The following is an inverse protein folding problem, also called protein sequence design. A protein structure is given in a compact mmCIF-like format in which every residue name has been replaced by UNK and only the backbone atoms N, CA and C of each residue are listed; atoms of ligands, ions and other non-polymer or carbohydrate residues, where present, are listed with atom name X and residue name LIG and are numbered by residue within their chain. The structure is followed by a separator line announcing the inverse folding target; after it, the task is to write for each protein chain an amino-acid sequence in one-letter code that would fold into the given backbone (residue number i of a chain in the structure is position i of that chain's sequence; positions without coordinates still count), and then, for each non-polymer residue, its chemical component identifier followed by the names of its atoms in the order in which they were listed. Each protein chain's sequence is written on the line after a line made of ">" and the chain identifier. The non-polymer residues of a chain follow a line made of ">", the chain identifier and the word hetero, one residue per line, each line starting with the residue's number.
data_IF_371517965574
#
_entry.id   IF_371517965574
#
_cell.length_a   1.000
_cell.length_b   1.000
_cell.length_c   1.000
_cell.angle_alpha   90.00
_cell.angle_beta   90.00
_cell.angle_gamma   90.00
#
_symmetry.space_group_name_H-M   'P 1'
#
loop_
_entity.id
_entity.type
_entity.pdbx_description
1 polymer ?
#
# COMPACT_ATOMS: atom_id res chain seq x y z
N UNK A 1 -7.80 7.44 20.00
CA UNK A 1 -6.64 7.49 18.33
C UNK A 1 -5.54 7.17 18.85
N UNK A 2 -4.76 7.85 19.95
CA UNK A 2 -3.07 7.92 20.53
C UNK A 2 -3.02 6.68 20.75
N UNK A 3 -3.93 5.86 21.65
CA UNK A 3 -3.23 4.71 22.38
C UNK A 3 -3.46 3.59 21.16
N UNK A 4 -4.14 3.73 20.18
CA UNK A 4 -4.55 2.78 19.14
C UNK A 4 -3.41 3.04 18.23
N UNK A 5 -2.78 4.24 17.84
CA UNK A 5 -1.38 4.50 17.15
C UNK A 5 -0.68 4.20 17.68
N UNK A 6 -0.36 4.43 18.81
CA UNK A 6 0.39 3.28 19.69
C UNK A 6 0.74 1.90 19.65
N UNK A 7 -0.33 1.25 19.51
CA UNK A 7 -0.55 -0.22 19.20
C UNK A 7 -0.35 -0.52 17.81
N UNK A 8 -0.57 0.10 16.90
CA UNK A 8 -0.18 0.01 15.91
C UNK A 8 1.43 -0.09 15.53
N UNK A 9 2.26 1.06 16.19
CA UNK A 9 3.66 0.95 15.83
C UNK A 9 4.04 -0.28 17.04
N UNK A 10 3.59 -0.80 17.78
CA UNK A 10 4.42 -1.68 18.22
C UNK A 10 4.00 -2.38 17.84
N UNK A 11 2.86 -3.16 17.22
CA UNK A 11 2.92 -4.13 16.03
C UNK A 11 3.93 -4.01 14.89
N UNK A 12 4.32 -3.39 14.85
CA UNK A 12 5.44 -2.92 13.68
C UNK A 12 6.79 -2.84 14.24
N UNK A 13 6.94 -2.53 15.37
CA UNK A 13 8.38 -2.75 15.85
C UNK A 13 9.14 -4.16 16.56
N UNK A 14 7.81 -4.99 16.81
CA UNK A 14 7.42 -6.32 17.04
C UNK A 14 8.02 -6.82 16.05
N UNK A 15 7.81 -6.54 14.79
CA UNK A 15 7.95 -7.18 13.56
C UNK A 15 8.85 -7.04 12.77
N UNK A 16 9.65 -5.97 12.48
CA UNK A 16 10.31 -5.41 11.62
C UNK A 16 11.89 -5.98 12.12
N UNK A 17 12.17 -6.25 13.29
CA UNK A 17 13.62 -7.29 13.67
C UNK A 17 12.86 -8.42 13.51
N UNK A 18 11.85 -8.99 13.56
CA UNK A 18 11.55 -10.65 13.54
C UNK A 18 11.69 -11.22 12.53
N UNK A 19 13.40 -12.11 12.17
CA UNK A 19 13.49 -13.00 10.98
C UNK A 19 12.31 -14.31 10.55
N UNK A 20 11.71 -14.39 11.58
CA UNK A 20 10.96 -15.90 11.61
C UNK A 20 9.81 -15.92 12.61
N UNK A 21 8.82 -16.55 12.05
CA UNK A 21 8.77 -17.51 10.37
C UNK A 21 8.61 -16.23 9.41
N UNK A 22 9.24 -16.90 8.34
CA UNK A 22 9.17 -15.87 6.79
C UNK A 22 9.26 -16.54 5.87
N UNK A 23 8.73 -16.15 4.88
CA UNK A 23 8.25 -16.55 3.50
C UNK A 23 8.97 -15.79 2.18
N UNK A 24 10.20 -16.23 1.87
CA UNK A 24 10.84 -15.91 0.79
C UNK A 24 10.39 -16.33 -0.52
N UNK A 25 10.21 -15.12 -0.97
CA UNK A 25 9.88 -15.40 -2.76
C UNK A 25 11.16 -14.84 -3.34
N UNK A 26 11.86 -16.17 -3.43
CA UNK A 26 12.89 -16.46 -3.83
C UNK A 26 12.57 -17.80 -5.13
N UNK A 27 13.74 -17.21 -6.45
CA UNK A 27 13.27 -18.32 -7.32
C UNK A 27 15.05 -18.65 -7.42
N UNK A 28 15.30 -20.01 -6.80
CA UNK A 28 16.65 -20.42 -6.68
C UNK A 28 16.80 -20.96 -7.96
N UNK A 29 18.01 -20.54 -8.45
CA UNK A 29 18.67 -21.03 -9.73
C UNK A 29 19.86 -22.19 -9.57
N UNK A 30 20.07 -22.47 -8.16
CA UNK A 30 21.30 -23.55 -7.86
C UNK A 30 20.71 -23.25 -6.33
N UNK A 31 21.74 -24.39 -5.61
CA UNK A 31 22.04 -24.94 -4.10
C UNK A 31 22.48 -24.06 -3.06
N UNK A 32 23.31 -23.13 -4.07
CA UNK A 32 24.12 -21.94 -3.51
C UNK A 32 23.19 -20.62 -3.01
N UNK A 33 21.84 -20.53 -3.73
CA UNK A 33 20.74 -19.71 -3.87
C UNK A 33 20.09 -19.41 -2.32
N UNK A 34 20.47 -20.81 -1.77
CA UNK A 34 19.51 -20.64 -0.50
C UNK A 34 20.07 -20.41 0.90
N UNK A 35 19.34 -19.07 0.85
CA UNK A 35 20.20 -18.22 2.17
C UNK A 35 18.95 -17.60 2.96
N UNK A 36 19.40 -17.46 4.12
CA UNK A 36 18.19 -16.58 4.82
C UNK A 36 17.84 -15.42 4.65
N UNK A 37 16.89 -15.09 5.45
CA UNK A 37 15.89 -13.75 5.01
C UNK A 37 17.02 -12.69 5.22
N UNK A 38 17.67 -12.76 6.21
CA UNK A 38 18.87 -11.30 6.76
C UNK A 38 19.48 -11.45 5.57
N UNK A 39 20.39 -12.35 4.97
CA UNK A 39 20.77 -12.13 4.28
C UNK A 39 20.83 -12.45 2.57
N UNK A 40 19.99 -12.37 2.37
CA UNK A 40 19.05 -11.48 1.16
C UNK A 40 18.21 -10.32 0.99
N UNK A 41 17.82 -10.36 2.45
CA UNK A 41 17.07 -8.99 2.59
C UNK A 41 17.77 -8.15 3.46
N UNK A 42 18.63 -7.62 3.70
CA UNK A 42 19.33 -7.41 4.74
C UNK A 42 18.65 -5.42 5.49
N UNK A 43 17.85 -4.66 4.85
CA UNK A 43 16.97 -4.06 5.06
C UNK A 43 15.66 -4.63 5.54
N UNK A 44 15.09 -5.47 4.38
CA UNK A 44 13.48 -6.02 4.33
C UNK A 44 13.39 -7.25 5.30
N UNK A 45 13.80 -8.31 6.21
CA UNK A 45 13.93 -9.41 6.37
C UNK A 45 12.76 -9.86 7.23
N UNK A 46 12.39 -8.70 8.17
CA UNK A 46 11.42 -9.03 8.59
C UNK A 46 9.93 -8.82 8.53
N UNK A 47 9.32 -9.30 9.45
CA UNK A 47 7.70 -9.14 9.26
C UNK A 47 6.83 -10.44 8.55
N UNK A 48 7.37 -11.52 8.35
CA UNK A 48 7.14 -12.17 7.92
C UNK A 48 7.07 -12.70 6.24
N UNK A 49 7.50 -11.59 5.30
CA UNK A 49 7.74 -11.15 3.69
C UNK A 49 8.84 -10.01 3.71
N UNK A 50 8.93 -9.91 2.77
CA UNK A 50 9.48 -8.20 2.37
C UNK A 50 8.62 -7.08 2.27
N UNK A 51 7.64 -7.50 1.53
CA UNK A 51 6.61 -6.15 1.46
C UNK A 51 5.79 -5.92 2.83
N UNK A 52 5.72 -6.57 3.71
CA UNK A 52 5.52 -6.60 4.84
C UNK A 52 5.99 -5.79 5.61
N UNK A 53 7.07 -6.09 5.43
CA UNK A 53 8.28 -5.33 6.29
C UNK A 53 8.51 -3.93 5.60
N UNK A 54 8.57 -3.85 4.28
CA UNK A 54 8.93 -2.51 3.99
C UNK A 54 7.50 -1.69 4.49
N UNK A 55 6.36 -2.05 4.29
CA UNK A 55 4.79 -0.82 4.64
C UNK A 55 5.28 -1.19 6.49
N UNK A 56 5.50 -1.96 7.05
CA UNK A 56 6.10 -1.33 8.44
C UNK A 56 7.13 -0.31 8.94
N UNK A 57 8.02 -0.61 7.88
CA UNK A 57 8.74 0.64 7.99
C UNK A 57 8.02 2.22 7.26
N UNK A 58 7.24 1.94 6.51
CA UNK A 58 6.25 3.13 6.34
C UNK A 58 5.44 3.66 7.27
N UNK A 59 4.85 2.46 8.26
CA UNK A 59 4.52 3.12 9.40
C UNK A 59 4.72 3.42 10.22
N UNK A 60 5.83 3.22 10.64
CA UNK A 60 6.76 3.41 11.75
C UNK A 60 7.45 5.12 11.20
N UNK A 61 7.47 5.27 9.98
CA UNK A 61 7.92 6.32 9.79
C UNK A 61 6.90 7.67 9.39
N UNK A 62 5.54 6.85 9.42
CA UNK A 62 4.23 7.83 9.10
C UNK A 62 3.53 8.22 10.71
N UNK A 63 3.66 7.26 11.76
CA UNK A 63 3.53 7.79 12.99
C UNK A 63 4.63 8.47 14.02
N UNK A 64 6.22 8.25 13.89
CA UNK A 64 6.93 9.39 13.95
C UNK A 64 7.00 10.68 13.67
N UNK A 65 6.33 10.88 12.35
CA UNK A 65 6.37 11.99 11.41
C UNK A 65 4.96 12.24 12.00
N UNK A 66 4.23 12.02 12.49
CA UNK A 66 2.96 12.43 13.65
C UNK A 66 2.99 12.96 15.14
N UNK A 67 4.26 12.45 15.67
CA UNK A 67 4.58 13.16 17.21
C UNK A 67 4.43 11.97 17.89
N UNK A 68 5.27 11.16 18.90
CA UNK A 68 5.01 10.25 19.74
C UNK A 68 5.77 10.65 21.06
N UNK A 69 5.76 9.66 22.35
CA UNK A 69 6.35 10.13 23.38
C UNK A 69 7.57 9.61 23.14
N UNK A 70 8.53 10.66 23.74
CA UNK A 70 10.37 10.38 23.88
C UNK A 70 10.90 8.99 23.64
N UNK A 71 10.29 7.99 24.50
CA UNK A 71 10.60 6.49 24.63
C UNK A 71 10.48 5.39 23.53
N UNK A 72 9.24 6.05 23.04
CA UNK A 72 8.71 5.36 21.63
C UNK A 72 8.88 5.58 20.38
N UNK A 73 9.55 7.43 20.66
CA UNK A 73 9.99 7.84 19.44
C UNK A 73 11.82 7.28 18.91
N UNK A 74 12.42 7.31 20.25
CA UNK A 74 13.45 6.70 20.65
C UNK A 74 14.16 4.64 20.16
N UNK A 75 13.02 4.67 20.21
CA UNK A 75 12.98 3.03 19.50
C UNK A 75 12.66 2.83 18.48
N UNK A 76 11.60 3.55 17.74
CA UNK A 76 11.05 3.51 16.60
C UNK A 76 12.48 4.16 16.00
N UNK A 77 13.20 5.33 15.85
CA UNK A 77 14.57 5.55 15.82
C UNK A 77 15.36 4.93 15.60
N UNK A 78 15.47 4.34 16.47
CA UNK A 78 16.70 2.73 16.32
C UNK A 78 16.10 1.68 16.12
N UNK A 79 15.49 1.24 15.00
CA UNK A 79 14.76 0.27 14.46
C UNK A 79 15.09 0.69 12.98
N UNK A 80 14.79 2.25 12.71
CA UNK A 80 14.83 3.16 11.53
C UNK A 80 16.15 3.08 11.06
N UNK A 81 17.46 3.37 11.83
CA UNK A 81 18.92 3.26 12.27
C UNK A 81 19.05 1.92 11.57
N UNK A 82 18.80 0.86 12.39
CA UNK A 82 19.11 -0.41 11.83
C UNK A 82 18.79 -0.82 10.42
N UNK A 83 17.90 -0.56 9.61
CA UNK A 83 17.35 -1.17 8.52
C UNK A 83 17.60 0.01 7.42
N UNK A 84 17.12 1.52 7.48
CA UNK A 84 17.73 2.27 6.27
C UNK A 84 19.07 3.13 6.63
N UNK A 85 19.93 1.99 6.42
CA UNK A 85 21.44 2.64 5.67
C UNK A 85 22.06 1.84 4.66
N UNK A 86 23.15 3.00 4.20
CA UNK A 86 23.62 3.01 2.66
C UNK A 86 23.77 1.10 2.83
N UNK A 87 24.44 0.53 3.89
CA UNK A 87 25.24 -1.04 3.57
C UNK A 87 23.84 -1.78 3.86
N UNK A 88 22.93 -1.98 4.20
CA UNK A 88 21.47 -2.52 4.37
C UNK A 88 20.97 -2.64 2.57
N UNK A 89 20.83 -1.16 2.38
CA UNK A 89 20.28 -0.35 1.13
C UNK A 89 21.27 -1.24 -0.06
N UNK A 90 22.60 -1.38 -0.33
CA UNK A 90 23.28 -1.97 -0.65
C UNK A 90 23.12 -3.36 -0.84
N UNK A 91 23.11 -4.33 0.35
CA UNK A 91 22.21 -5.49 -0.08
C UNK A 91 21.03 -5.74 -0.69
N UNK A 92 19.96 -5.09 -0.67
CA UNK A 92 19.16 -5.22 -1.43
C UNK A 92 19.05 -4.73 -2.51
N UNK A 93 19.75 -3.87 -3.36
CA UNK A 93 19.82 -3.76 -4.43
C UNK A 93 21.26 -4.59 -5.12
N UNK A 94 21.77 -5.31 -4.38
CA UNK A 94 22.59 -6.52 -5.28
C UNK A 94 21.87 -7.71 -5.25
N UNK A 95 20.24 -7.78 -4.42
CA UNK A 95 19.61 -8.82 -4.64
C UNK A 95 19.08 -8.32 -5.62
N UNK A 96 18.16 -7.30 -5.58
CA UNK A 96 17.41 -6.48 -7.09
C UNK A 96 18.25 -6.88 -8.69
N UNK A 97 19.60 -6.78 -8.35
CA UNK A 97 20.71 -6.70 -9.69
C UNK A 97 21.09 -8.70 -9.99
N UNK A 98 20.07 -9.63 -9.34
CA UNK A 98 20.46 -10.81 -9.03
C UNK A 98 19.45 -11.35 -10.22
N UNK A 99 19.66 -12.63 -11.03
CA UNK A 99 19.03 -13.71 -12.00
C UNK A 99 17.68 -13.70 -10.93
N UNK A 100 16.77 -14.31 -12.20
CA UNK A 100 15.64 -14.45 -11.53
C UNK A 100 14.46 -13.48 -10.59
N UNK A 101 14.95 -12.24 -10.53
CA UNK A 101 14.53 -11.38 -9.67
C UNK A 101 13.70 -10.22 -10.55
N UNK A 102 13.38 -10.58 -11.88
CA UNK A 102 12.74 -9.64 -12.55
C UNK A 102 11.04 -9.43 -11.94
N UNK A 103 10.28 -10.38 -11.65
CA UNK A 103 9.25 -10.04 -10.84
C UNK A 103 9.01 -10.21 -9.30
N UNK A 104 9.95 -9.95 -8.76
CA UNK A 104 9.85 -9.97 -7.32
C UNK A 104 8.98 -8.78 -7.01
N UNK A 105 8.00 -8.72 -5.86
CA UNK A 105 7.50 -7.94 -5.23
C UNK A 105 6.86 -7.01 -6.51
N UNK A 106 6.77 -7.20 -7.81
CA UNK A 106 5.97 -6.57 -8.33
C UNK A 106 4.38 -6.55 -8.35
N UNK A 107 3.02 -6.09 -8.40
CA UNK A 107 3.79 -4.55 -8.21
C UNK A 107 3.80 -4.33 -6.84
N UNK A 108 2.99 -4.65 -5.91
CA UNK A 108 2.48 -4.28 -4.70
C UNK A 108 3.86 -4.01 -3.69
N UNK A 109 4.73 -4.99 -3.10
CA UNK A 109 5.75 -4.35 -2.81
C UNK A 109 6.88 -3.28 -3.17
N UNK A 110 7.02 -3.34 -4.36
CA UNK A 110 7.85 -1.90 -5.21
C UNK A 110 6.98 -0.97 -5.09
N UNK A 111 5.29 -0.95 -5.00
CA UNK A 111 4.87 0.34 -4.82
C UNK A 111 4.83 0.81 -3.51
N UNK A 112 4.94 0.07 -2.33
CA UNK A 112 4.85 0.72 -1.18
C UNK A 112 6.71 0.60 -0.50
N UNK A 113 7.60 0.30 -1.08
CA UNK A 113 8.79 0.93 -0.91
C UNK A 113 9.17 2.09 -1.85
N UNK A 114 8.16 2.79 -2.80
CA UNK A 114 8.27 4.35 -3.40
C UNK A 114 6.95 5.14 -2.24
N UNK A 115 6.45 4.37 -1.49
CA UNK A 115 5.49 5.07 -0.71
C UNK A 115 6.18 5.43 0.43
N UNK A 116 7.33 4.49 1.22
CA UNK A 116 8.14 4.56 1.85
C UNK A 116 9.00 5.99 2.16
N UNK A 117 9.55 5.81 0.79
CA UNK A 117 10.74 6.95 0.16
C UNK A 117 9.40 8.53 0.12
N UNK A 118 8.31 8.50 -0.65
CA UNK A 118 8.03 9.54 -0.61
C UNK A 118 7.37 10.11 1.35
N UNK A 119 7.25 9.41 1.73
CA UNK A 119 6.44 9.84 3.41
C UNK A 119 7.97 10.31 3.96
N UNK A 120 9.06 9.92 3.41
CA UNK A 120 10.46 10.16 4.24
C UNK A 120 10.77 11.72 3.50
N UNK A 121 10.40 11.45 2.44
CA UNK A 121 10.76 13.14 1.54
C UNK A 121 9.60 14.60 2.25
N UNK A 122 8.64 13.82 2.54
CA UNK A 122 7.21 14.83 2.74
C UNK A 122 7.58 15.21 4.56
N UNK A 123 8.76 14.81 5.08
CA UNK A 123 8.50 15.01 6.62
C UNK A 123 10.02 15.35 6.44
N UNK A 124 9.96 17.26 7.54
CA UNK A 124 10.94 18.09 7.25
C UNK A 124 11.59 18.03 8.91
N UNK A 125 12.52 16.79 9.17
CA UNK A 125 13.46 16.23 10.13
C UNK A 125 14.68 15.83 9.47
N UNK A 126 15.90 16.04 10.07
CA UNK A 126 17.20 15.64 9.58
C UNK A 126 17.33 13.86 9.98
N UNK A 127 16.59 13.07 10.85
CA UNK A 127 16.53 11.59 10.30
C UNK A 127 15.70 11.48 9.21
N UNK A 128 14.72 11.72 9.17
CA UNK A 128 14.18 11.78 7.30
C UNK A 128 15.06 11.45 6.53
N UNK A 129 15.70 12.83 6.23
CA UNK A 129 16.80 13.33 5.45
C UNK A 129 17.69 12.11 5.21
N UNK A 130 17.81 11.76 6.25
CA UNK A 130 19.02 10.93 6.01
C UNK A 130 18.88 9.37 5.60
N UNK A 131 17.57 8.48 6.17
CA UNK A 131 16.98 7.63 5.77
C UNK A 131 16.54 7.91 4.12
N UNK A 132 16.11 8.82 4.01
CA UNK A 132 15.52 9.47 2.71
C UNK A 132 17.10 9.45 1.65
N UNK A 133 18.08 9.50 1.90
CA UNK A 133 19.46 9.67 1.17
C UNK A 133 19.48 7.87 1.09
N UNK A 134 20.03 7.23 2.35
CA UNK A 134 20.26 6.08 2.46
C UNK A 134 19.25 5.01 1.23
N UNK A 135 17.59 5.30 0.78
CA UNK A 135 16.77 4.63 0.73
C UNK A 135 16.62 4.98 -1.37
N UNK A 136 16.98 6.28 -1.10
CA UNK A 136 16.91 6.84 -2.90
C UNK A 136 17.74 5.73 -4.27
N UNK A 137 19.24 5.27 -3.58
CA UNK A 137 19.37 3.79 -4.85
C UNK A 137 18.37 3.02 -5.06
N UNK A 138 17.95 2.36 -3.43
CA UNK A 138 16.60 1.60 -3.79
C UNK A 138 15.32 1.96 -4.81
N UNK A 139 14.79 3.11 -4.69
CA UNK A 139 13.69 3.91 -5.36
C UNK A 139 14.51 3.81 -6.62
N UNK A 140 15.32 4.13 -7.09
CA UNK A 140 15.95 4.18 -8.68
C UNK A 140 15.71 2.88 -9.05
N UNK A 141 16.33 2.47 -8.89
CA UNK A 141 16.16 0.46 -9.07
C UNK A 141 14.38 -0.17 -9.16
N UNK A 142 13.18 0.55 -8.30
CA UNK A 142 12.47 -0.08 -8.04
C UNK A 142 11.37 0.94 -9.29
N UNK A 143 11.97 2.22 -9.73
CA UNK A 143 11.11 3.11 -10.62
C UNK A 143 11.23 2.17 -12.35
N UNK A 144 13.40 1.80 -11.82
CA UNK A 144 13.21 1.30 -13.91
C UNK A 144 12.71 0.46 -13.43
N UNK A 145 12.35 -0.81 -12.66
CA UNK A 145 11.85 -1.83 -12.44
C UNK A 145 10.11 -1.63 -13.51
N UNK A 146 9.72 -0.65 -12.86
CA UNK A 146 8.13 0.16 -13.57
C UNK A 146 8.94 0.45 -14.63
N UNK A 147 9.71 0.83 -15.49
CA UNK A 147 9.81 1.36 -16.71
C UNK A 147 10.54 0.55 -17.75
N UNK A 148 10.43 -0.43 -17.15
CA UNK A 148 10.99 -2.13 -17.90
C UNK A 148 9.47 -2.60 -17.98
N UNK A 149 9.19 -2.93 -17.29
CA UNK A 149 7.49 -3.24 -17.00
C UNK A 149 6.33 -3.53 -17.64
N UNK A 150 6.03 -1.28 -17.89
CA UNK A 150 4.76 -1.15 -17.88
C UNK A 150 4.72 -1.48 -19.31
N UNK A 151 5.38 -1.20 -20.29
CA UNK A 151 5.57 -1.36 -21.70
C UNK A 151 5.21 -2.42 -22.21
N UNK A 152 5.41 -3.77 -21.45
CA UNK A 152 5.37 -5.24 -21.96
C UNK A 152 3.51 -5.44 -21.11
N UNK A 153 2.82 -4.70 -20.57
CA UNK A 153 1.88 -5.24 -19.92
C UNK A 153 0.54 -5.03 -20.96
N UNK A 154 0.49 -5.89 -21.53
CA UNK A 154 -0.67 -5.78 -22.45
C UNK A 154 -1.90 -5.30 -21.98
N UNK A 155 -2.33 -5.87 -20.76
CA UNK A 155 -4.19 -5.83 -19.68
C UNK A 155 -3.26 -5.44 -18.69
N UNK A 156 -4.75 -4.65 -17.88
CA UNK A 156 -4.15 -4.77 -16.30
C UNK A 156 -4.54 -5.86 -15.05
N UNK A 157 -4.11 -6.04 -14.55
CA UNK A 157 -4.10 -7.26 -13.38
C UNK A 157 -5.34 -6.75 -12.62
N UNK A 158 -6.13 -6.76 -12.74
CA UNK A 158 -7.87 -6.58 -11.85
C UNK A 158 -7.64 -7.96 -10.39
N UNK A 159 -6.94 -8.09 -10.08
CA UNK A 159 -7.86 -8.71 -8.82
C UNK A 159 -7.49 -8.02 -7.65
N UNK A 160 -7.87 -8.60 -6.52
CA UNK A 160 -7.70 -8.20 -5.33
C UNK A 160 -6.79 -8.60 -4.34
N UNK A 161 -5.29 -8.94 -4.88
CA UNK A 161 -4.04 -9.17 -4.47
C UNK A 161 -2.47 -8.74 -5.13
N UNK A 162 -1.60 -9.04 -4.30
CA UNK A 162 -0.94 -8.54 -4.20
C UNK A 162 0.12 -8.11 -5.81
N UNK A 163 -0.59 -8.98 -7.03
CA UNK A 163 -0.28 -8.64 -8.21
C UNK A 163 -1.19 -7.38 -8.74
N UNK A 164 -2.16 -6.85 -8.47
CA UNK A 164 -2.91 -5.61 -8.71
C UNK A 164 -2.04 -4.52 -8.80
N UNK A 165 -2.45 -4.54 -10.17
CA UNK A 165 -2.01 -3.33 -10.89
C UNK A 165 -2.25 -1.76 -10.51
N UNK A 166 -3.50 -1.57 -10.58
CA UNK A 166 -4.52 0.01 -10.39
C UNK A 166 -3.53 -0.08 -8.97
N UNK A 167 -3.39 -0.13 -7.94
CA UNK A 167 -2.85 0.13 -6.46
C UNK A 167 -1.37 0.26 -6.57
N UNK A 168 -0.63 -0.41 -7.43
CA UNK A 168 0.82 -0.30 -7.81
C UNK A 168 1.06 0.95 -8.29
N UNK A 169 0.55 0.97 -9.37
CA UNK A 169 0.02 2.34 -10.05
C UNK A 169 0.06 4.11 -9.39
N UNK A 170 -1.34 3.62 -8.58
CA UNK A 170 -1.43 4.49 -7.83
C UNK A 170 -0.48 5.28 -6.95
N UNK A 171 0.43 4.45 -5.97
CA UNK A 171 1.58 4.82 -5.20
C UNK A 171 2.66 4.75 -5.95
N UNK A 172 2.88 4.05 -7.08
CA UNK A 172 3.96 4.80 -8.03
C UNK A 172 4.20 6.15 -8.48
N UNK A 173 2.48 6.41 -9.15
CA UNK A 173 2.36 7.98 -9.10
C UNK A 173 2.75 8.80 -8.69
N UNK A 174 2.16 9.18 -7.42
CA UNK A 174 2.56 9.82 -6.24
C UNK A 174 3.63 10.21 -5.93
N UNK A 175 4.24 8.84 -5.85
CA UNK A 175 6.02 9.33 -5.83
C UNK A 175 6.51 9.80 -6.80
N UNK A 176 6.04 9.33 -8.49
CA UNK A 176 7.11 9.94 -9.49
C UNK A 176 6.82 11.58 -9.56
N UNK A 177 5.15 11.85 -9.12
CA UNK A 177 5.18 13.60 -9.31
C UNK A 177 5.73 13.84 -7.88
N UNK A 178 6.23 13.73 -7.07
CA UNK A 178 6.93 14.23 -5.71
C UNK A 178 8.05 14.84 -5.89
N UNK A 179 8.97 13.58 -6.44
CA UNK A 179 10.51 13.61 -6.94
C UNK A 179 10.62 14.05 -8.49
N UNK A 180 9.99 14.61 -9.04
CA UNK A 180 9.53 15.26 -10.45
C UNK A 180 9.88 14.30 -11.46
N UNK A 181 9.76 13.07 -11.40
CA UNK A 181 10.12 12.01 -12.37
C UNK A 181 9.34 11.99 -13.59
N UNK A 182 9.08 12.85 -14.20
CA UNK A 182 8.32 12.99 -15.36
C UNK A 182 7.98 11.93 -16.71
N UNK A 183 9.69 11.41 -16.63
CA UNK A 183 8.95 10.20 -17.12
C UNK A 183 8.74 9.18 -16.94
N UNK A 184 8.44 8.33 -15.78
CA UNK A 184 7.60 7.59 -15.14
C UNK A 184 6.41 7.85 -15.03
N UNK A 185 6.01 9.28 -14.22
CA UNK A 185 4.30 10.04 -14.67
C UNK A 185 3.69 9.63 -15.56
N UNK A 186 4.73 10.20 -17.06
CA UNK A 186 4.03 9.98 -18.17
C UNK A 186 3.52 8.46 -18.60
N UNK A 187 4.66 7.70 -18.23
CA UNK A 187 4.46 6.10 -18.76
C UNK A 187 3.33 5.69 -17.78
N UNK A 188 3.02 6.07 -16.41
CA UNK A 188 2.12 5.36 -15.28
C UNK A 188 0.66 6.15 -16.00
N UNK A 189 0.73 7.22 -16.34
CA UNK A 189 -0.49 8.03 -16.76
C UNK A 189 -0.89 7.53 -17.64
N UNK A 190 -0.24 7.32 -18.74
CA UNK A 190 -0.34 7.01 -20.29
C UNK A 190 -1.23 5.51 -20.54
N UNK A 191 -0.33 4.39 -19.42
CA UNK A 191 -0.35 3.25 -19.68
C UNK A 191 -1.92 2.73 -18.53
N UNK A 192 -2.26 4.05 -17.35
CA UNK A 192 -3.37 3.75 -16.92
C UNK A 192 -4.79 3.92 -17.55
N UNK A 193 -4.34 4.72 -18.48
CA UNK A 193 -5.87 5.80 -19.32
C UNK A 193 -5.64 4.71 -20.49
N UNK A 194 -5.10 3.95 -20.80
CA UNK A 194 -5.36 2.85 -22.12
C UNK A 194 -5.90 1.82 -21.26
N UNK A 195 -5.47 1.55 -19.84
CA UNK A 195 -6.42 0.25 -19.40
C UNK A 195 -7.79 0.41 -18.91
N UNK A 196 -8.13 1.66 -18.24
CA UNK A 196 -8.91 2.09 -17.42
C UNK A 196 -10.16 3.27 -18.13
N UNK A 197 -9.65 4.00 -18.75
CA UNK A 197 -10.70 5.22 -19.32
C UNK A 197 -11.63 4.72 -19.83
N UNK A 198 -11.73 3.68 -20.61
CA UNK A 198 -13.18 2.91 -21.18
C UNK A 198 -13.94 2.08 -20.35
N UNK A 199 -13.63 1.42 -19.20
CA UNK A 199 -14.05 0.84 -18.34
C UNK A 199 -15.17 1.42 -17.82
N UNK A 200 -16.72 0.13 -17.43
CA UNK A 200 -17.67 0.86 -17.05
C UNK A 200 -18.29 -0.57 -16.20
N UNK A 201 -19.18 -0.11 -15.74
CA UNK A 201 -19.91 -0.89 -14.70
C UNK A 201 -19.38 -2.17 -14.09
N UNK A 202 -18.23 -1.68 -13.53
CA UNK A 202 -17.35 -2.43 -12.23
C UNK A 202 -18.05 -3.25 -11.80
N UNK A 203 -18.32 -4.61 -11.84
CA UNK A 203 -18.57 -5.60 -11.33
C UNK A 203 -18.87 -5.52 -9.92
N UNK A 204 -18.59 -5.07 -8.63
CA UNK A 204 -18.53 -4.68 -7.50
C UNK A 204 -18.85 -5.88 -6.34
N UNK A 205 -20.05 -6.06 -6.96
CA UNK A 205 -20.97 -6.96 -6.07
C UNK A 205 -20.51 -8.31 -6.54
N UNK A 206 -19.34 -8.92 -7.22
CA UNK A 206 -18.34 -9.55 -7.10
C UNK A 206 -17.13 -9.76 -6.11
N UNK A 207 -17.13 -8.90 -5.70
CA UNK A 207 -15.96 -8.45 -4.66
C UNK A 207 -16.68 -8.79 -3.11
N UNK A 208 -15.90 -9.34 -1.95
CA UNK A 208 -14.24 -9.84 -2.24
C UNK A 208 -14.64 -10.71 -2.99
N UNK A 209 -13.02 -11.82 -3.57
CA UNK A 209 -12.82 -13.05 -3.80
C UNK A 209 -12.09 -13.63 -2.33
N UNK A 210 -12.38 -14.52 -1.98
CA UNK A 210 -12.35 -15.56 -0.55
C UNK A 210 -10.60 -15.19 -0.06
N UNK A 211 -9.98 -14.44 -1.30
CA UNK A 211 -8.09 -13.60 0.01
C UNK A 211 -8.08 -12.77 -0.44
N UNK A 212 -9.05 -11.48 -1.11
CA UNK A 212 -8.79 -10.43 -1.10
C UNK A 212 -8.00 -9.61 -0.01
N UNK A 213 -7.72 -8.60 -0.06
CA UNK A 213 -6.91 -7.64 0.79
C UNK A 213 -6.88 -6.16 -0.07
N UNK A 214 -7.52 -5.88 -1.23
CA UNK A 214 -7.88 -5.09 -2.06
C UNK A 214 -8.80 -5.13 -2.69
N UNK A 215 -9.93 -3.85 -2.92
CA UNK A 215 -11.18 -3.99 -3.56
C UNK A 215 -10.74 -3.74 -5.53
N UNK A 216 -10.72 -4.24 -6.34
CA UNK A 216 -10.34 -4.24 -7.89
C UNK A 216 -10.77 -2.72 -8.47
N UNK A 217 -12.63 -3.01 -8.37
CA UNK A 217 -13.26 -1.68 -8.64
C UNK A 217 -12.95 -0.78 -7.69
N UNK A 218 -12.62 -0.38 -6.59
CA UNK A 218 -12.39 0.84 -6.05
C UNK A 218 -10.50 0.81 -6.12
N UNK A 219 -10.11 0.10 -6.14
CA UNK A 219 -8.57 1.11 -6.53
C UNK A 219 -8.28 1.25 -7.81
N UNK A 220 -9.07 0.83 -8.89
CA UNK A 220 -8.98 1.46 -9.66
C UNK A 220 -9.48 2.80 -10.11
N UNK A 221 -10.78 3.02 -9.23
CA UNK A 221 -11.46 4.64 -9.09
C UNK A 221 -10.25 5.28 -8.60
N UNK A 222 -9.72 4.84 -7.31
CA UNK A 222 -8.73 5.62 -6.02
C UNK A 222 -7.29 5.70 -7.44
N UNK A 223 -6.91 5.36 -8.53
CA UNK A 223 -6.56 5.10 -9.41
C UNK A 223 -6.78 6.56 -10.47
N UNK A 224 -7.87 6.44 -10.56
CA UNK A 224 -7.97 7.01 -12.04
C UNK A 224 -8.30 8.46 -11.45
N UNK A 225 -9.26 8.63 -9.98
CA UNK A 225 -9.07 10.00 -9.22
C UNK A 225 -7.68 10.82 -9.17
N UNK A 226 -6.69 10.35 -9.69
CA UNK A 226 -5.72 10.94 -9.68
C UNK A 226 -4.77 11.51 -10.79
N UNK A 227 -5.43 10.88 -11.57
CA UNK A 227 -5.40 10.94 -13.27
C UNK A 227 -5.97 12.08 -14.22
N UNK A 228 -7.49 12.00 -13.96
CA UNK A 228 -8.10 12.66 -14.50
C UNK A 228 -8.74 14.28 -13.62
N UNK A 229 -8.91 15.21 -13.88
CA UNK A 229 -9.56 16.48 -13.27
C UNK A 229 -10.61 15.46 -12.57
N UNK A 230 -11.33 16.66 -12.07
CA UNK A 230 -12.87 16.75 -11.31
C UNK A 230 -14.04 16.20 -11.77
N UNK A 231 -14.05 17.07 -12.83
CA UNK A 231 -15.40 17.00 -14.27
C UNK A 231 -14.83 15.44 -14.28
N UNK A 232 -14.14 15.28 -15.32
CA UNK A 232 -13.70 14.27 -16.25
C UNK A 232 -13.69 13.03 -15.08
N UNK A 233 -13.60 12.95 -14.10
CA UNK A 233 -13.58 11.91 -13.17
C UNK A 233 -15.25 11.46 -12.42
N UNK A 234 -15.46 12.63 -12.44
CA UNK A 234 -17.29 12.29 -12.30
C UNK A 234 -18.18 12.08 -12.73
N UNK A 235 -17.52 12.27 -14.52
CA UNK A 235 -18.08 11.23 -15.57
C UNK A 235 -17.98 10.70 -15.30
N UNK A 236 -16.86 10.09 -15.48
CA UNK A 236 -15.92 8.58 -15.57
C UNK A 236 -16.85 7.54 -14.24
N UNK A 237 -16.79 8.30 -13.33
CA UNK A 237 -17.11 7.17 -12.10
C UNK A 237 -18.56 6.93 -12.23
N UNK A 238 -19.60 7.98 -12.65
CA UNK A 238 -20.99 7.35 -12.97
C UNK A 238 -20.81 6.07 -13.89
N UNK A 239 -20.52 6.27 -15.00
CA UNK A 239 -20.48 4.92 -15.56
C UNK A 239 -19.89 3.54 -15.19
N UNK A 240 -18.43 4.17 -14.25
CA UNK A 240 -17.72 3.30 -14.05
C UNK A 240 -18.66 2.37 -12.66
N UNK A 241 -18.98 3.14 -11.81
CA UNK A 241 -19.70 2.38 -10.31
C UNK A 241 -21.02 3.06 -10.82
N UNK A 242 -22.32 2.91 -11.61
CA UNK A 242 -23.32 3.59 -11.47
C UNK A 242 -24.13 3.42 -10.24
N UNK A 243 -23.87 2.42 -9.85
CA UNK A 243 -24.93 1.87 -8.50
C UNK A 243 -24.89 2.23 -7.13
N UNK A 244 -23.81 3.23 -7.08
CA UNK A 244 -23.21 4.08 -5.30
C UNK A 244 -24.85 5.19 -5.19
N UNK A 245 -25.50 4.41 -4.05
CA UNK A 245 -26.59 5.58 -3.70
C UNK A 245 -26.65 6.71 -3.20
N UNK A 246 -27.51 7.56 -3.54
CA UNK A 246 -27.34 8.83 -3.54
C UNK A 246 -28.13 9.24 -2.44
N UNK A 247 -28.92 8.35 -1.25
CA UNK A 247 -29.61 8.53 -0.12
C UNK A 247 -28.67 8.68 1.06
N UNK A 248 -27.65 8.28 1.50
CA UNK A 248 -26.50 8.27 2.42
C UNK A 248 -26.45 7.22 3.03
N UNK A 249 -27.27 5.62 2.31
CA UNK A 249 -27.15 4.46 2.96
C UNK A 249 -25.24 3.85 2.80
N UNK A 250 -24.96 2.94 3.89
CA UNK A 250 -24.12 2.44 3.70
C UNK A 250 -23.86 0.82 3.59
N UNK A 251 -24.96 0.55 3.25
CA UNK A 251 -25.02 -0.87 3.11
C UNK A 251 -25.64 -1.63 1.54
N UNK A 252 -24.58 -0.87 0.94
CA UNK A 252 -24.85 -1.00 -0.93
C UNK A 252 -23.33 -1.69 -0.70
N UNK A 253 -22.59 -2.16 -0.05
CA UNK A 253 -20.76 -2.40 -0.21
C UNK A 253 -21.08 -3.21 1.42
N UNK A 254 -21.55 -4.38 1.56
CA UNK A 254 -21.46 -5.07 2.78
C UNK A 254 -19.49 -5.38 2.87
N UNK A 255 -18.97 -5.53 3.85
CA UNK A 255 -17.98 -5.59 4.52
C UNK A 255 -17.50 -6.98 4.29
N UNK A 256 -16.34 -7.78 4.66
CA UNK A 256 -15.94 -8.81 3.84
C UNK A 256 -15.87 -9.37 5.71
N UNK A 257 -15.97 -10.52 5.47
CA UNK A 257 -15.68 -11.27 6.83
C UNK A 257 -14.92 -12.26 6.87
N UNK A 258 -14.51 -12.56 7.94
CA UNK A 258 -13.12 -13.18 8.16
C UNK A 258 -14.15 -14.77 9.31
N UNK A 259 -13.98 -15.85 8.96
CA UNK A 259 -14.46 -17.15 9.47
C UNK A 259 -13.56 -17.69 10.93
N UNK A 260 -11.67 -17.58 9.75
CA UNK A 260 -11.28 -18.20 10.81
C UNK A 260 -9.95 -17.28 10.45
N UNK A 261 -8.89 -16.06 11.97
CA UNK A 261 -8.35 -15.69 11.99
C UNK A 261 -7.01 -15.65 11.98
N UNK A 262 -6.81 -17.35 12.06
CA UNK A 262 -5.51 -18.08 12.34
C UNK A 262 -5.40 -18.28 10.74
N UNK A 263 -5.79 -18.45 9.90
CA UNK A 263 -5.61 -18.64 8.42
C UNK A 263 -5.08 -17.47 7.68
N UNK A 264 -3.28 -17.55 7.43
CA UNK A 264 -3.06 -16.23 6.94
C UNK A 264 -3.46 -15.79 5.35
N UNK A 265 -4.43 -16.98 4.94
CA UNK A 265 -5.10 -16.08 3.55
C UNK A 265 -6.67 -15.79 3.71
N UNK A 266 -6.96 -16.23 4.49
CA UNK A 266 -8.54 -15.58 5.03
C UNK A 266 -8.68 -14.41 5.77
N UNK A 267 -7.58 -14.26 6.29
CA UNK A 267 -7.61 -13.12 7.36
C UNK A 267 -7.36 -11.92 6.27
N UNK A 268 -6.65 -11.73 5.10
CA UNK A 268 -6.96 -11.35 3.81
C UNK A 268 -8.35 -10.16 3.83
N UNK A 269 -9.51 -10.94 4.12
CA UNK A 269 -10.79 -10.32 4.01
C UNK A 269 -11.00 -9.03 5.23
N UNK A 270 -10.09 -9.17 6.36
CA UNK A 270 -9.76 -7.89 7.00
C UNK A 270 -9.28 -6.28 6.82
N UNK A 271 -8.28 -6.95 5.57
CA UNK A 271 -7.24 -6.01 5.11
C UNK A 271 -8.09 -5.47 4.01
N UNK A 272 -9.53 -5.93 3.23
CA UNK A 272 -9.94 -5.24 2.48
C UNK A 272 -11.05 -4.48 2.94
N UNK A 273 -11.62 -4.82 4.02
CA UNK A 273 -12.22 -3.64 5.01
C UNK A 273 -11.62 -2.01 5.01
N UNK A 274 -10.06 -2.18 5.40
CA UNK A 274 -9.40 -1.34 5.83
C UNK A 274 -9.12 -0.63 4.30
N UNK A 275 -8.50 -0.96 3.10
CA UNK A 275 -8.58 -0.77 1.93
C UNK A 275 -9.71 -0.21 0.92
N UNK A 276 -10.88 -1.14 1.21
CA UNK A 276 -12.20 -0.10 0.90
C UNK A 276 -12.38 1.64 1.66
N UNK A 277 -12.27 1.27 3.00
CA UNK A 277 -12.38 2.47 3.73
C UNK A 277 -11.33 3.72 3.20
N UNK A 278 -10.35 3.46 3.22
CA UNK A 278 -9.38 4.40 2.55
C UNK A 278 -9.71 4.91 1.00
N UNK A 279 -10.06 4.17 0.14
CA UNK A 279 -10.74 4.57 -1.29
C UNK A 279 -12.21 4.95 -1.06
N UNK A 280 -12.98 4.32 -0.44
CA UNK A 280 -14.85 4.99 -0.37
C UNK A 280 -14.22 6.48 0.01
N UNK A 281 -13.32 7.24 1.18
CA UNK A 281 -13.40 8.05 1.28
C UNK A 281 -12.39 8.93 0.45
N UNK A 282 -11.73 8.50 0.01
CA UNK A 282 -10.98 9.44 -1.21
C UNK A 282 -11.33 9.42 -2.68
N UNK A 283 -12.11 8.85 -3.14
CA UNK A 283 -13.12 8.78 -3.65
C UNK A 283 -14.00 10.17 -3.67
N UNK A 284 -14.84 9.96 -2.61
CA UNK A 284 -15.64 10.89 -1.93
C UNK A 284 -14.89 11.88 -2.04
N UNK A 285 -13.68 12.33 -1.68
CA UNK A 285 -13.29 13.54 -1.70
C UNK A 285 -13.08 14.32 -2.76
N UNK A 286 -12.59 13.45 -4.00
CA UNK A 286 -12.51 13.79 -5.90
C UNK A 286 -13.58 14.12 -6.22
N UNK A 287 -14.85 13.71 -5.37
CA UNK A 287 -15.93 14.41 -6.28
C UNK A 287 -16.30 15.81 -6.11
N UNK A 288 -17.05 16.43 -6.60
CA UNK A 288 -17.78 17.89 -6.04
C UNK A 288 -18.46 18.26 -4.99
N UNK A 289 -18.37 18.85 -4.44
CA UNK A 289 -18.59 18.52 -2.99
C UNK A 289 -20.35 19.09 -2.58
N UNK A 290 -20.94 19.31 -3.57
CA UNK A 290 -22.51 19.16 -3.40
C UNK A 290 -22.88 17.55 -4.21
N UNK A 291 -22.38 16.83 -4.41
CA UNK A 291 -22.54 15.26 -4.48
C UNK A 291 -23.07 13.91 -4.19
N UNK A 292 -24.25 13.90 -4.22
CA UNK A 292 -24.81 13.10 -3.43
C UNK A 292 -24.56 12.22 -2.85
N UNK A 293 -23.52 11.46 -3.94
CA UNK A 293 -23.01 9.99 -3.68
C UNK A 293 -21.66 10.05 -3.16
N UNK A 294 -21.16 11.36 -2.06
CA UNK A 294 -20.10 11.31 -1.70
C UNK A 294 -21.08 10.86 0.14
N UNK A 295 -21.87 11.47 0.57
CA UNK A 295 -22.85 10.85 1.73
C UNK A 295 -22.87 8.82 1.67
N UNK A 296 -22.90 8.76 0.76
CA UNK A 296 -23.02 7.03 0.58
C UNK A 296 -21.46 6.58 0.75
N UNK A 297 -20.78 6.91 -0.16
CA UNK A 297 -19.42 6.67 -0.20
C UNK A 297 -18.36 7.25 1.25
N UNK A 298 -19.14 7.91 2.02
CA UNK A 298 -17.94 8.13 3.38
C UNK A 298 -19.38 7.24 4.29
N UNK A 299 -20.60 7.28 4.08
CA UNK A 299 -20.94 5.76 5.11
C UNK A 299 -20.70 4.78 5.39
N UNK A 300 -20.39 4.09 3.86
CA UNK A 300 -19.66 3.18 3.77
C UNK A 300 -18.00 2.65 4.23
N UNK A 301 -17.36 3.87 3.86
CA UNK A 301 -16.11 3.89 4.38
C UNK A 301 -16.22 3.94 5.81
N UNK A 302 -16.79 4.40 6.58
CA UNK A 302 -16.94 4.52 8.06
C UNK A 302 -17.36 3.08 8.34
N UNK A 303 -18.47 2.19 7.98
CA UNK A 303 -18.35 1.21 8.53
C UNK A 303 -17.35 0.06 8.11
N UNK A 304 -17.14 0.18 6.81
CA UNK A 304 -15.49 -0.50 6.81
C UNK A 304 -14.47 -0.41 7.78
N UNK A 305 -14.06 0.77 7.83
CA UNK A 305 -13.54 0.98 9.20
C UNK A 305 -13.70 0.67 10.09
N UNK A 306 -14.88 0.90 11.02
CA UNK A 306 -14.90 0.35 12.03
C UNK A 306 -14.62 -1.01 12.13
N UNK A 307 -14.96 -2.16 10.82
CA UNK A 307 -15.27 -3.64 11.09
C UNK A 307 -13.54 -3.84 10.80
N UNK A 308 -12.78 -3.09 10.50
CA UNK A 308 -11.48 -3.44 9.73
C UNK A 308 -10.57 -3.54 10.74
N UNK A 309 -11.16 -1.76 11.57
CA UNK A 309 -10.24 -1.67 12.53
C UNK A 309 -10.29 -2.49 14.07
N UNK A 310 -11.73 -3.33 14.30
CA UNK A 310 -11.77 -4.45 15.28
C UNK A 310 -10.62 -5.51 15.10
N UNK A 311 -10.42 -6.00 13.62
CA UNK A 311 -9.72 -6.90 13.77
C UNK A 311 -8.14 -6.96 14.01
N UNK A 312 -7.82 -5.36 14.32
CA UNK A 312 -6.49 -5.17 14.54
C UNK A 312 -5.61 -5.17 15.62
N UNK A 313 -5.76 -6.23 16.26
CA UNK A 313 -5.32 -7.02 18.17
C UNK A 313 -4.11 -7.46 17.76
N UNK A 314 -3.93 -7.84 17.05
CA UNK A 314 -1.95 -8.69 17.55
C UNK A 314 -2.09 -9.98 17.56
N UNK A 315 -3.47 -10.53 18.69
CA UNK A 315 -3.23 -12.05 18.64
C UNK A 315 -2.88 -13.49 17.76
N UNK A 316 -3.14 -13.01 16.73
CA UNK A 316 -2.59 -13.61 15.36
C UNK A 316 -1.63 -13.02 14.68
N UNK A 317 -0.30 -13.59 14.48
CA UNK A 317 0.90 -12.89 13.46
C UNK A 317 0.39 -13.17 12.13
N UNK A 318 -0.86 -14.09 12.21
CA UNK A 318 -1.14 -14.09 10.34
C UNK A 318 -1.86 -12.58 9.95
N UNK A 319 -2.35 -11.74 10.69
CA UNK A 319 -2.72 -11.14 10.68
C UNK A 319 -1.97 -9.30 11.10
N UNK A 320 -1.43 -9.97 12.11
CA UNK A 320 -0.90 -8.94 13.37
C UNK A 320 0.26 -7.95 12.75
N UNK A 321 1.02 -9.37 11.20
CA UNK A 321 2.19 -8.57 11.20
C UNK A 321 2.10 -7.40 9.84
N UNK A 322 0.97 -7.25 9.43
CA UNK A 322 0.48 -6.34 7.94
C UNK A 322 -0.63 -5.32 8.34
N UNK A 323 -1.48 -6.23 9.30
CA UNK A 323 -2.61 -5.15 9.24
C UNK A 323 -2.71 -3.72 9.78
N UNK A 324 -1.98 -3.74 10.93
CA UNK A 324 -1.56 -1.97 11.14
C UNK A 324 -1.22 -1.31 10.46
N UNK A 325 -0.13 -1.72 9.22
CA UNK A 325 0.19 -0.66 8.45
C UNK A 325 -1.53 -0.17 7.43
N UNK A 326 -2.22 -0.84 7.21
CA UNK A 326 -3.42 -0.89 6.34
C UNK A 326 -4.16 0.21 7.05
N UNK A 327 -4.40 -0.29 8.73
CA UNK A 327 -5.25 1.10 9.94
C UNK A 327 -4.31 2.69 9.59
N UNK A 328 -3.18 2.22 9.60
CA UNK A 328 -2.37 3.37 9.64
C UNK A 328 -2.75 3.96 8.11
N UNK A 329 -2.62 3.82 7.32
CA UNK A 329 -3.03 4.27 6.14
C UNK A 329 -4.01 4.72 5.99
N UNK A 330 -5.08 3.98 6.64
CA UNK A 330 -6.91 4.73 6.68
C UNK A 330 -7.07 5.76 7.55
N UNK A 331 -6.48 5.62 8.95
CA UNK A 331 -6.65 6.58 10.51
C UNK A 331 -6.13 7.79 9.87
N UNK A 332 -4.77 7.91 8.99
CA UNK A 332 -4.20 8.90 9.01
C UNK A 332 -4.24 9.75 7.65
N UNK A 333 -5.60 9.40 6.84
CA UNK A 333 -5.71 9.93 5.98
C UNK A 333 -5.22 9.93 4.64
N UNK A 334 -3.68 9.05 4.49
CA UNK A 334 -3.15 8.78 3.49
C UNK A 334 -3.19 8.83 2.50
N UNK A 335 -4.41 8.37 1.64
CA UNK A 335 -5.15 8.73 0.94
C UNK A 335 -5.55 9.45 0.22
N UNK A 336 -6.46 10.57 0.98
CA UNK A 336 -6.68 12.10 0.40
C UNK A 336 -5.43 12.73 0.31
N UNK A 337 -4.23 12.14 1.36
CA UNK A 337 -3.21 13.45 1.12
C UNK A 337 -2.51 13.34 -0.20
N UNK A 338 -3.04 12.80 -0.62
CA UNK A 338 -2.03 12.01 -2.21
C UNK A 338 -1.74 13.08 -3.10
N UNK A 339 -0.61 13.42 -3.77
CA UNK A 339 -0.05 14.89 -4.69
C UNK A 339 -1.29 14.87 -5.86
N UNK A 340 -1.70 15.70 -6.39
CA UNK A 340 -2.08 16.08 -7.53
C UNK A 340 -1.38 16.30 -8.45
#
# INVERSE_FOLDING_TARGET
>A
MQEQKSHFLQLALDCVDREYPNKISHVLQSDSDARTPRDMHPAFYGCYDWHSAVHGHWLIVRLLRGGLDADVDAAATAALDGHLNAQAIAGEIAYFDGEGTASFERPYGLAWLLQLGLELREWDDPRAARWSEALAPLEQVVADRYRTWLPNLAYPIRIGTHNQSAFGFALALDWARTVGDAELETLLVETSLRFHLEDRACPISYEPSGEDFLSPCLMEADLMRRILDQAAFDDWLTGFLPDIPLDGSADWLEPGIVLDPSDGKLVHLDGVNLSRAWNLEAIAFALPSGDARRYSLLAASARHLEVGLASVTGDDYAGGHWLASFATYAVTGRAVESPR
#
